data_IF_767759584345
#
_entry.id   IF_767759584345
#
_cell.length_a   1.000
_cell.length_b   1.000
_cell.length_c   1.000
_cell.angle_alpha   90.00
_cell.angle_beta   90.00
_cell.angle_gamma   90.00
#
_symmetry.space_group_name_H-M   'P 1'
#
loop_
_entity.id
_entity.type
_entity.pdbx_description
1 polymer ?
#
# COMPACT_ATOMS: atom_id res chain seq x y z
N UNK A 1 12.87 -1.16 11.23
CA UNK A 1 12.53 -1.32 9.79
C UNK A 1 10.98 0.36 10.43
N UNK A 2 10.80 1.29 9.46
CA UNK A 2 9.84 1.96 9.38
C UNK A 2 8.77 1.59 8.85
N UNK A 3 7.73 0.86 9.49
CA UNK A 3 6.18 0.58 9.19
C UNK A 3 5.01 1.22 8.62
N UNK A 4 4.35 1.10 8.05
CA UNK A 4 3.03 2.43 7.32
C UNK A 4 2.69 2.67 8.30
N UNK A 5 2.20 1.71 9.46
CA UNK A 5 1.92 2.08 10.86
C UNK A 5 2.46 3.29 11.68
N UNK A 6 3.83 3.43 11.63
CA UNK A 6 4.94 4.38 12.66
C UNK A 6 4.68 5.61 11.54
N UNK A 7 4.89 5.74 10.28
CA UNK A 7 4.64 6.61 9.41
C UNK A 7 3.00 7.28 9.45
N UNK A 8 2.19 6.97 9.61
CA UNK A 8 0.72 7.54 10.18
C UNK A 8 0.67 7.91 11.13
N UNK A 9 1.16 7.27 12.14
CA UNK A 9 0.87 7.87 13.75
C UNK A 9 1.69 9.22 13.72
N UNK A 10 3.34 9.14 13.20
CA UNK A 10 3.64 10.30 13.32
C UNK A 10 3.65 11.20 12.58
N UNK A 11 2.69 11.34 10.85
CA UNK A 11 2.53 12.25 10.00
C UNK A 11 1.16 12.91 10.88
N UNK A 12 0.22 12.37 11.52
CA UNK A 12 -1.50 12.87 12.13
C UNK A 12 -0.44 13.13 13.87
N UNK A 13 1.06 13.28 14.27
CA UNK A 13 1.36 14.09 15.26
C UNK A 13 1.07 13.44 16.75
N UNK A 14 0.77 12.09 16.62
CA UNK A 14 0.13 11.20 17.75
C UNK A 14 1.05 10.60 18.44
N UNK A 15 1.41 10.59 19.91
CA UNK A 15 2.33 9.72 20.97
C UNK A 15 1.95 8.26 20.94
N UNK A 16 2.49 7.49 20.98
CA UNK A 16 2.65 6.03 21.16
C UNK A 16 1.84 6.07 22.39
N UNK A 17 1.41 6.45 23.02
CA UNK A 17 0.72 7.00 24.31
C UNK A 17 -1.12 6.98 23.86
N UNK A 18 -0.99 8.17 23.30
CA UNK A 18 -2.45 7.87 22.84
C UNK A 18 -2.97 7.39 22.24
N UNK A 19 -2.05 6.82 20.68
CA UNK A 19 -2.74 5.80 20.41
C UNK A 19 -2.68 4.29 21.02
N UNK A 20 -1.87 3.85 21.60
CA UNK A 20 -1.99 2.82 22.84
C UNK A 20 -3.38 2.48 23.26
N UNK A 21 -3.51 3.69 23.92
CA UNK A 21 -4.80 4.07 25.21
C UNK A 21 -5.71 3.74 24.03
N UNK A 22 -6.23 4.70 22.97
CA UNK A 22 -7.10 5.06 21.92
C UNK A 22 -7.58 3.30 21.16
N UNK A 23 -6.58 2.27 21.56
CA UNK A 23 -6.84 1.08 20.76
C UNK A 23 -6.58 -0.25 22.04
N UNK A 24 -6.54 0.39 23.37
CA UNK A 24 -6.57 -0.54 24.19
C UNK A 24 -5.27 -1.48 24.20
N UNK A 25 -4.06 -1.60 23.57
CA UNK A 25 -2.97 -1.68 23.99
C UNK A 25 -1.96 -1.46 24.37
N UNK A 26 -1.24 -2.09 24.81
CA UNK A 26 0.57 -1.68 25.75
C UNK A 26 1.21 -0.95 24.46
N UNK A 27 1.68 0.27 25.23
CA UNK A 27 2.43 0.93 24.21
C UNK A 27 4.07 0.47 23.92
N UNK A 28 4.32 -0.80 24.99
CA UNK A 28 5.45 -1.53 24.23
C UNK A 28 4.89 -2.01 22.89
N UNK A 29 3.77 -3.43 23.41
CA UNK A 29 3.20 -4.05 22.22
C UNK A 29 3.29 -2.83 20.87
N UNK A 30 2.96 -1.93 20.75
CA UNK A 30 2.72 -1.11 19.46
C UNK A 30 3.92 -0.80 19.33
N UNK A 31 5.17 0.03 19.98
CA UNK A 31 6.21 0.18 19.69
C UNK A 31 6.84 -1.70 18.63
N UNK A 32 6.62 -2.26 19.53
CA UNK A 32 6.99 -3.77 18.42
C UNK A 32 6.17 -3.75 17.21
N UNK A 33 5.21 -3.41 17.17
CA UNK A 33 4.15 -3.23 15.45
C UNK A 33 4.96 -2.65 15.03
N UNK A 34 5.60 -1.30 15.11
CA UNK A 34 5.37 -0.24 14.48
C UNK A 34 6.97 -0.30 13.66
N UNK A 35 7.69 -1.65 14.73
CA UNK A 35 9.36 -1.86 13.66
C UNK A 35 8.99 -3.25 13.00
N UNK A 36 7.59 -3.58 13.20
CA UNK A 36 7.46 -4.80 12.42
C UNK A 36 8.05 -6.02 12.82
N UNK A 37 8.43 -6.18 14.26
CA UNK A 37 8.87 -7.35 15.06
C UNK A 37 7.65 -7.90 15.85
N UNK A 38 6.62 -7.35 16.12
CA UNK A 38 5.10 -8.14 16.16
C UNK A 38 4.16 -7.87 15.36
N UNK A 39 3.58 -9.01 15.09
CA UNK A 39 2.23 -8.86 14.41
C UNK A 39 0.94 -8.80 14.97
N UNK A 40 0.48 -7.55 14.90
CA UNK A 40 -1.14 -7.06 15.56
C UNK A 40 -2.06 -8.44 15.34
N UNK A 41 -2.91 -8.97 16.18
CA UNK A 41 -4.35 -9.28 15.93
C UNK A 41 -5.22 -8.90 15.09
N UNK A 42 -5.97 -9.65 13.98
CA UNK A 42 -7.16 -9.24 13.38
C UNK A 42 -7.81 -8.03 14.05
N UNK A 43 -8.48 -8.29 15.10
CA UNK A 43 -9.09 -6.76 15.71
C UNK A 43 -8.38 -5.91 16.15
N UNK A 44 -7.44 -6.03 16.70
CA UNK A 44 -6.46 -4.68 16.66
C UNK A 44 -6.03 -4.34 15.69
N UNK A 45 -5.73 -4.78 14.61
CA UNK A 45 -5.58 -4.25 13.19
C UNK A 45 -6.81 -3.15 12.77
N UNK A 46 -8.10 -4.01 12.87
CA UNK A 46 -9.46 -3.30 12.44
C UNK A 46 -9.70 -1.72 12.99
N UNK A 47 -8.94 -2.10 14.89
CA UNK A 47 -9.27 -0.96 15.66
C UNK A 47 -8.22 0.18 15.57
N UNK A 48 -7.36 -0.13 15.39
CA UNK A 48 -6.06 0.53 14.14
C UNK A 48 -6.61 1.35 12.74
N UNK A 49 -7.30 0.60 12.08
CA UNK A 49 -8.20 1.21 10.92
C UNK A 49 -8.77 2.52 11.33
N UNK A 50 -10.03 2.30 12.21
CA UNK A 50 -10.95 2.58 12.72
C UNK A 50 -10.36 3.87 13.69
N UNK A 51 -9.08 4.05 14.37
CA UNK A 51 -8.68 4.91 15.08
C UNK A 51 -7.93 6.11 13.76
N UNK A 52 -7.39 5.22 12.48
CA UNK A 52 -6.68 6.34 11.85
C UNK A 52 -7.78 6.67 10.42
N UNK A 53 -8.72 6.77 10.98
CA UNK A 53 -10.03 6.78 9.94
C UNK A 53 -10.10 6.22 8.45
N UNK A 54 -9.51 4.95 8.56
CA UNK A 54 -9.19 4.28 6.99
C UNK A 54 -8.01 5.11 6.39
N UNK A 55 -7.52 5.64 6.61
CA UNK A 55 -5.89 6.47 5.71
C UNK A 55 -4.92 5.65 6.33
N UNK A 56 -5.02 4.38 6.94
CA UNK A 56 -4.49 3.24 7.36
C UNK A 56 -4.74 1.60 6.94
N UNK A 57 -4.88 0.92 5.53
CA UNK A 57 -5.78 -0.01 5.89
C UNK A 57 -5.21 -1.44 6.71
N UNK A 58 -6.27 -2.06 6.68
CA UNK A 58 -5.72 -3.69 7.58
C UNK A 58 -4.50 -4.63 7.12
N UNK A 59 -4.43 -4.22 5.86
CA UNK A 59 -3.08 -5.26 4.90
C UNK A 59 -2.11 -4.73 5.24
N UNK A 60 -1.77 -3.29 5.16
CA UNK A 60 -0.73 -2.40 5.59
C UNK A 60 -0.42 -2.44 7.33
N UNK A 61 -1.28 -2.57 7.44
CA UNK A 61 -0.81 -3.16 8.99
C UNK A 61 -0.27 -4.41 9.98
N UNK A 62 -0.95 -5.71 8.53
CA UNK A 62 -0.86 -7.19 8.91
C UNK A 62 0.26 -7.32 8.31
N UNK A 63 0.62 -6.94 6.91
CA UNK A 63 1.69 -6.73 6.31
C UNK A 63 2.26 -5.79 5.57
N UNK A 64 3.38 -4.65 6.64
CA UNK A 64 3.67 -4.04 6.58
C UNK A 64 5.36 -3.89 5.72
N UNK A 65 5.85 -5.29 5.38
CA UNK A 65 6.66 -5.89 4.46
C UNK A 65 6.31 -5.57 2.77
N UNK A 66 5.08 -5.35 2.04
CA UNK A 66 4.98 -5.17 1.05
C UNK A 66 4.82 -4.08 0.76
N UNK A 67 4.65 -2.83 1.38
CA UNK A 67 4.47 -1.62 1.93
C UNK A 67 6.22 -0.74 2.16
N UNK A 68 6.98 -1.74 2.42
CA UNK A 68 8.12 -0.96 2.16
C UNK A 68 8.80 0.10 0.76
N UNK A 69 8.92 1.30 1.24
CA UNK A 69 9.34 1.84 -0.01
C UNK A 69 10.97 1.82 -0.28
N UNK A 70 10.70 0.60 -0.88
CA UNK A 70 12.28 0.22 -0.86
C UNK A 70 12.58 -1.05 -2.09
N UNK A 71 11.17 -1.06 -3.24
CA UNK A 71 11.34 -1.49 -4.71
C UNK A 71 9.56 -1.11 -5.43
N UNK A 72 9.01 -0.74 -5.36
CA UNK A 72 8.10 -0.08 -6.30
C UNK A 72 9.21 1.00 -6.91
N UNK A 73 9.72 0.74 -7.98
CA UNK A 73 10.29 1.62 -8.95
C UNK A 73 9.05 2.36 -9.52
N UNK A 74 8.25 3.16 -8.98
CA UNK A 74 7.25 4.02 -10.33
C UNK A 74 8.15 3.90 -11.36
N UNK A 75 7.24 2.76 -11.75
CA UNK A 75 7.59 2.45 -13.90
C UNK A 75 7.66 3.61 -14.12
N UNK A 76 6.97 5.10 -13.97
CA UNK A 76 6.49 5.96 -14.55
C UNK A 76 8.07 7.13 -14.15
N UNK A 77 8.88 6.78 -12.82
CA UNK A 77 9.67 7.57 -12.52
C UNK A 77 11.05 7.38 -13.02
N UNK A 78 11.18 5.88 -13.58
CA UNK A 78 11.91 5.12 -13.73
C UNK A 78 12.44 4.88 -15.14
N UNK A 79 11.39 5.54 -16.10
CA UNK A 79 11.27 5.46 -17.28
C UNK A 79 11.15 6.73 -17.39
N UNK A 80 11.16 8.08 -16.72
CA UNK A 80 10.16 9.73 -17.35
C UNK A 80 9.20 9.21 -18.01
N UNK A 81 8.51 8.38 -17.38
CA UNK A 81 7.10 8.64 -18.17
C UNK A 81 7.29 8.20 -20.23
N UNK A 82 8.72 7.69 -20.09
CA UNK A 82 8.58 6.97 -21.57
C UNK A 82 8.32 5.78 -22.12
N UNK A 83 7.69 5.22 -21.17
CA UNK A 83 7.20 3.32 -21.05
C UNK A 83 5.72 3.39 -21.33
N UNK A 84 5.49 3.78 -23.26
CA UNK A 84 3.97 3.29 -23.26
C UNK A 84 4.18 1.71 -23.57
N UNK A 85 2.19 0.98 -23.30
CA UNK A 85 2.63 -0.14 -22.96
C UNK A 85 2.67 -0.99 -24.30
N UNK A 86 2.93 -0.03 -25.52
CA UNK A 86 3.14 -0.54 -26.95
C UNK A 86 4.28 -0.93 -27.11
N UNK A 87 5.72 -0.63 -26.39
CA UNK A 87 7.13 -1.19 -26.68
C UNK A 87 7.36 -2.40 -25.96
N UNK A 88 6.57 -3.28 -24.90
CA UNK A 88 6.99 -4.43 -24.29
C UNK A 88 6.34 -5.60 -25.10
N UNK A 89 5.33 -5.68 -26.15
CA UNK A 89 4.38 -6.05 -27.26
C UNK A 89 3.68 -5.73 -28.60
N UNK A 90 5.01 -5.40 -29.32
CA UNK A 90 5.07 -4.93 -30.75
C UNK A 90 3.75 -5.37 -31.27
N UNK A 91 3.50 -6.73 -30.54
CA UNK A 91 2.18 -7.57 -31.35
C UNK A 91 0.95 -7.01 -31.07
N UNK A 92 0.62 -5.77 -30.24
CA UNK A 92 -0.37 -5.70 -29.36
C UNK A 92 -0.88 -4.72 -30.42
N UNK A 93 -2.08 -4.58 -30.78
CA UNK A 93 -2.83 -3.79 -31.45
C UNK A 93 -2.83 -1.95 -30.76
N UNK A 94 -2.77 -0.85 -31.57
CA UNK A 94 -2.52 0.28 -31.12
C UNK A 94 -3.86 1.50 -30.68
N UNK A 95 -4.93 0.28 -30.42
CA UNK A 95 -6.31 1.08 -30.79
C UNK A 95 -6.87 0.14 -30.14
N UNK A 96 -7.37 0.34 -28.65
CA UNK A 96 -8.52 -0.10 -28.38
C UNK A 96 -9.71 0.55 -27.99
N UNK A 97 -11.05 -0.09 -28.01
CA UNK A 97 -10.88 -1.53 -28.70
C UNK A 97 -10.65 -2.12 -29.68
N UNK A 98 -9.83 -3.14 -30.22
CA UNK A 98 -9.09 -3.78 -31.22
C UNK A 98 -9.95 -3.37 -32.30
N UNK A 99 -9.96 -2.88 -33.58
CA UNK A 99 -11.46 -2.58 -34.63
C UNK A 99 -11.67 -3.88 -35.04
N UNK A 100 -12.88 -4.22 -34.52
CA UNK A 100 -13.75 -5.22 -35.42
C UNK A 100 -13.24 -5.83 -36.77
N UNK A 101 -12.91 -7.13 -36.61
CA UNK A 101 -12.48 -7.15 -38.03
C UNK A 101 -13.78 -7.32 -39.20
N UNK A 102 -13.97 -6.45 -39.89
CA UNK A 102 -14.96 -6.61 -40.92
C UNK A 102 -14.66 -7.41 -42.20
N UNK A 103 -15.58 -8.76 -41.96
CA UNK A 103 -15.39 -9.94 -42.54
C UNK A 103 -15.54 -9.26 -44.43
N UNK A 104 -14.72 -9.89 -45.14
CA UNK A 104 -14.40 -9.60 -46.76
C UNK A 104 -15.37 -10.61 -47.01
N UNK A 105 -16.55 -9.66 -47.71
CA UNK A 105 -17.74 -10.64 -48.16
C UNK A 105 -17.24 -10.34 -49.56
N UNK A 106 -17.19 -11.70 -50.27
CA UNK A 106 -17.19 -12.00 -51.60
C UNK A 106 -17.63 -13.17 -51.78
#
# INVERSE_FOLDING_TARGET
MDTPLRKIRKELGFTLSQVANAVDCDTGNLSRMERGIQKPTLNLAERLVTFFEKKISEIQILYPERFKQGNCLNFIEATNGAVQAHELRPDLPKVFPPPAEHDHVS
#
